data_IF_058868756629
#
_entry.id   IF_058868756629
#
_cell.length_a   1.000
_cell.length_b   1.000
_cell.length_c   1.000
_cell.angle_alpha   90.00
_cell.angle_beta   90.00
_cell.angle_gamma   90.00
#
_symmetry.space_group_name_H-M   'P 1'
#
loop_
_entity.id
_entity.type
_entity.pdbx_description
1 polymer ?
#
# COMPACT_ATOMS: atom_id res chain seq x y z
N UNK A 1 -10.56 -16.06 6.48
CA UNK A 1 -10.11 -15.56 7.71
C UNK A 1 -8.85 -15.12 7.66
N UNK A 2 -8.36 -14.64 8.36
CA UNK A 2 -7.15 -13.94 8.45
C UNK A 2 -6.08 -14.54 9.16
N UNK A 3 -5.11 -15.27 8.40
CA UNK A 3 -4.25 -15.85 8.98
C UNK A 3 -3.19 -15.17 10.00
N UNK A 4 -3.47 -14.46 11.22
CA UNK A 4 -2.84 -13.58 12.08
C UNK A 4 -1.64 -14.19 12.48
N UNK A 5 -1.76 -15.62 13.26
CA UNK A 5 -0.56 -16.24 13.43
C UNK A 5 0.84 -16.50 12.13
N UNK A 6 0.31 -16.07 11.09
CA UNK A 6 1.28 -16.26 9.75
C UNK A 6 1.72 -15.07 8.95
N UNK A 7 0.99 -13.81 9.47
CA UNK A 7 1.65 -12.82 8.59
C UNK A 7 1.58 -11.66 9.85
N UNK A 8 2.95 -11.75 9.31
CA UNK A 8 3.86 -10.85 10.64
C UNK A 8 3.85 -9.14 9.99
N UNK A 9 4.05 -8.36 11.12
CA UNK A 9 3.78 -6.91 10.47
C UNK A 9 5.63 -6.33 10.58
N UNK A 10 6.21 -6.44 8.94
CA UNK A 10 7.39 -6.06 8.96
C UNK A 10 8.08 -4.78 8.60
N UNK A 11 6.71 -4.06 8.61
CA UNK A 11 7.12 -2.51 8.26
C UNK A 11 5.69 -1.98 7.85
N UNK A 12 6.08 -0.28 7.31
CA UNK A 12 5.09 0.37 6.17
C UNK A 12 5.64 1.06 5.53
N UNK A 13 4.64 1.87 4.56
CA UNK A 13 5.13 2.00 3.53
C UNK A 13 4.87 3.93 3.61
N UNK A 14 4.18 4.15 4.75
CA UNK A 14 4.37 4.96 5.38
C UNK A 14 5.44 6.22 5.25
N UNK A 15 5.65 7.01 4.35
CA UNK A 15 6.91 7.90 4.56
C UNK A 15 6.75 9.08 5.49
N UNK A 16 7.75 9.82 6.18
CA UNK A 16 7.83 10.73 7.01
C UNK A 16 6.88 12.00 5.87
N UNK A 17 5.85 12.50 6.64
CA UNK A 17 5.11 13.67 6.21
C UNK A 17 6.02 14.83 6.13
N UNK A 18 6.18 15.80 4.64
CA UNK A 18 7.19 16.68 4.59
C UNK A 18 6.55 17.57 5.58
N UNK A 19 7.63 18.78 6.37
CA UNK A 19 7.63 19.67 6.95
C UNK A 19 5.84 20.69 6.54
N UNK A 20 5.32 21.23 7.32
CA UNK A 20 4.09 21.80 7.29
C UNK A 20 3.41 20.87 6.80
N UNK A 21 3.16 19.64 6.66
CA UNK A 21 2.14 18.60 6.06
C UNK A 21 1.85 17.73 7.13
N UNK A 22 0.55 17.31 7.44
CA UNK A 22 -0.51 16.59 8.67
C UNK A 22 -0.37 15.36 7.94
N UNK A 23 -0.72 15.23 6.59
CA UNK A 23 -0.90 13.76 6.32
C UNK A 23 -0.70 13.39 4.45
N UNK A 24 -0.70 12.07 4.60
CA UNK A 24 0.29 11.90 3.05
C UNK A 24 -0.78 12.27 2.20
N UNK A 25 -0.42 12.50 1.08
CA UNK A 25 -1.82 12.74 -0.22
C UNK A 25 -2.38 11.28 -0.78
N UNK A 26 -3.64 11.45 -1.03
CA UNK A 26 -5.08 11.03 -1.75
C UNK A 26 -4.66 10.77 -2.77
N UNK A 27 -3.92 11.19 -3.59
CA UNK A 27 -3.67 11.29 -5.12
C UNK A 27 -3.31 9.92 -5.69
N UNK A 28 -4.42 9.19 -6.66
CA UNK A 28 -4.13 7.96 -6.95
C UNK A 28 -3.15 7.98 -8.04
N UNK A 29 -2.47 6.60 -8.74
CA UNK A 29 -1.33 6.83 -9.52
C UNK A 29 -1.96 5.11 -10.75
N UNK A 30 -2.89 5.91 -11.72
CA UNK A 30 -3.49 4.68 -12.84
C UNK A 30 -3.59 5.41 -14.22
N UNK A 31 -2.04 5.26 -14.78
CA UNK A 31 -1.61 5.51 -16.21
C UNK A 31 -2.26 4.65 -16.93
N UNK A 32 -2.99 3.82 -17.01
CA UNK A 32 -3.78 2.94 -17.35
C UNK A 32 -5.12 2.96 -17.18
N UNK A 33 -5.89 3.99 -16.69
CA UNK A 33 -7.21 3.86 -16.42
C UNK A 33 -7.81 2.27 -15.19
N UNK A 34 -7.26 2.15 -14.35
CA UNK A 34 -7.19 0.99 -13.51
C UNK A 34 -7.94 1.91 -12.38
N UNK A 35 -8.72 1.39 -11.02
CA UNK A 35 -8.82 1.93 -9.88
C UNK A 35 -8.16 1.19 -8.59
N UNK A 36 -7.98 1.39 -7.52
CA UNK A 36 -7.07 1.03 -6.38
C UNK A 36 -7.58 -0.07 -6.23
N UNK A 37 -8.51 -0.85 -6.37
CA UNK A 37 -9.45 -2.11 -6.20
C UNK A 37 -8.82 -3.22 -7.07
N UNK A 38 -8.23 -2.49 -8.31
CA UNK A 38 -8.07 -3.37 -9.50
C UNK A 38 -6.94 -4.33 -9.41
N UNK A 39 -6.77 -5.75 -9.42
CA UNK A 39 -5.68 -6.64 -9.33
C UNK A 39 -4.75 -5.78 -10.17
N UNK A 40 -5.05 -5.39 -11.18
CA UNK A 40 -3.65 -5.09 -12.02
C UNK A 40 -3.56 -3.58 -11.63
N UNK A 41 -3.96 -2.75 -10.76
CA UNK A 41 -3.31 -1.40 -10.41
C UNK A 41 -2.18 -1.66 -9.75
N UNK A 42 -1.24 0.00 -10.43
CA UNK A 42 0.10 -0.14 -10.00
C UNK A 42 0.22 0.32 -8.52
N UNK A 43 1.17 -0.64 -8.22
CA UNK A 43 1.79 -0.58 -6.28
C UNK A 43 2.56 0.38 -6.71
N UNK A 44 2.25 1.93 -6.35
CA UNK A 44 3.09 2.99 -6.33
C UNK A 44 3.07 3.47 -5.24
N UNK A 45 4.28 3.49 -4.24
CA UNK A 45 4.16 3.88 -2.76
C UNK A 45 4.31 4.78 -2.36
N UNK A 46 4.27 5.83 -2.94
CA UNK A 46 3.88 7.92 -3.02
C UNK A 46 2.45 7.78 -2.93
N UNK A 47 1.87 7.21 -3.62
CA UNK A 47 0.52 7.13 -3.72
C UNK A 47 -0.62 6.58 -3.26
N UNK A 48 -1.86 7.49 -2.94
CA UNK A 48 -3.19 6.78 -2.22
C UNK A 48 -3.37 4.99 -3.15
N UNK A 49 -3.54 4.27 -2.62
CA UNK A 49 -3.44 4.01 -0.70
C UNK A 49 -2.58 3.75 -0.40
N UNK A 50 -1.51 2.89 -1.25
CA UNK A 50 -0.60 2.34 -0.66
C UNK A 50 0.73 3.25 -0.18
N UNK A 51 0.93 4.50 -0.17
CA UNK A 51 1.50 5.02 0.75
C UNK A 51 1.04 5.43 1.97
N UNK A 52 -0.30 4.74 2.71
CA UNK A 52 -0.98 4.56 3.80
C UNK A 52 -0.83 3.27 4.17
N UNK A 53 -0.36 2.18 3.46
CA UNK A 53 -0.29 0.97 4.27
C UNK A 53 1.09 0.63 4.89
N UNK A 54 0.73 -0.45 5.95
CA UNK A 54 1.73 -1.68 6.37
C UNK A 54 1.79 -2.55 6.25
N UNK A 55 3.00 -3.29 5.78
CA UNK A 55 3.46 -4.24 5.27
C UNK A 55 3.59 -5.45 6.05
N UNK A 56 3.01 -6.50 5.83
CA UNK A 56 2.91 -7.62 6.39
C UNK A 56 3.52 -8.68 5.23
N UNK A 57 4.56 -9.77 5.88
CA UNK A 57 4.98 -10.75 5.76
C UNK A 57 4.17 -12.01 5.95
N UNK A 58 4.53 -13.04 5.26
CA UNK A 58 4.09 -14.43 5.32
C UNK A 58 4.64 -15.32 5.76
N UNK A 59 4.95 -16.46 7.01
CA UNK A 59 6.16 -16.70 7.73
C UNK A 59 5.78 -17.84 7.32
N UNK A 60 5.37 -18.45 5.84
CA UNK A 60 4.99 -20.03 5.60
C UNK A 60 5.84 -19.46 4.10
N UNK A 61 5.16 -18.65 3.13
CA UNK A 61 5.51 -18.83 1.55
C UNK A 61 6.28 -17.57 1.38
N UNK A 62 6.38 -16.40 2.71
CA UNK A 62 7.40 -15.06 2.38
C UNK A 62 6.60 -14.22 1.86
N UNK A 63 5.73 -14.67 1.28
CA UNK A 63 4.61 -13.67 0.64
C UNK A 63 4.14 -12.46 1.29
N UNK A 64 4.11 -10.80 0.55
CA UNK A 64 4.14 -9.91 1.29
C UNK A 64 2.55 -9.32 1.30
N UNK A 65 2.12 -8.57 1.88
CA UNK A 65 0.46 -8.45 1.77
C UNK A 65 0.72 -6.56 2.66
N UNK A 66 0.12 -5.94 1.97
CA UNK A 66 -0.10 -4.27 1.76
C UNK A 66 -1.37 -4.11 2.85
N UNK A 67 -1.52 -3.28 3.66
CA UNK A 67 -2.76 -3.41 4.51
C UNK A 67 -3.39 -1.71 4.65
N UNK A 68 -4.39 -1.28 4.64
CA UNK A 68 -4.34 -0.23 4.72
C UNK A 68 -6.15 -0.23 5.56
N UNK A 69 -6.76 0.64 6.81
CA UNK A 69 -7.70 0.97 6.96
C UNK A 69 -8.59 1.78 6.87
N UNK A 70 -9.59 1.96 5.60
CA UNK A 70 -10.31 3.11 5.14
C UNK A 70 -11.47 3.37 6.49
N UNK A 71 -11.34 4.95 6.61
CA UNK A 71 -12.35 5.13 7.34
C UNK A 71 -13.36 5.93 6.81
N UNK A 72 -14.48 5.77 7.11
CA UNK A 72 -15.67 6.88 6.61
C UNK A 72 -16.25 7.27 8.01
N UNK A 73 -17.54 8.13 7.66
CA UNK A 73 -18.17 9.20 8.72
C UNK A 73 -19.36 7.68 9.16
N UNK A 74 -19.62 6.61 8.43
CA UNK A 74 -19.88 5.70 9.57
C UNK A 74 -19.26 4.21 9.21
N UNK A 75 -18.45 3.97 8.65
CA UNK A 75 -17.76 2.57 8.42
C UNK A 75 -15.99 2.64 8.89
N UNK A 76 -15.97 1.32 8.65
CA UNK A 76 -14.36 0.79 8.48
C UNK A 76 -14.16 -0.38 8.07
N UNK A 77 -13.34 0.07 6.76
CA UNK A 77 -13.19 -0.48 6.13
C UNK A 77 -11.68 -1.10 6.09
N UNK A 78 -11.12 -2.52 6.61
CA UNK A 78 -10.15 -3.03 6.29
C UNK A 78 -9.80 -3.99 4.92
N UNK A 79 -8.39 -3.03 4.52
CA UNK A 79 -8.42 -3.56 2.83
C UNK A 79 -6.77 -4.59 3.25
N UNK A 80 -6.94 -4.92 2.23
CA UNK A 80 -5.29 -5.99 2.36
C UNK A 80 -4.95 -6.47 0.97
N UNK A 81 -4.25 -6.20 0.12
CA UNK A 81 -3.38 -6.73 -1.22
C UNK A 81 -2.42 -7.45 -1.20
N UNK A 82 -2.62 -8.35 -1.65
CA UNK A 82 -0.98 -9.42 -2.30
C UNK A 82 -0.10 -8.39 -2.89
N UNK A 83 1.06 -8.37 -2.60
CA UNK A 83 2.01 -7.75 -3.40
C UNK A 83 2.58 -8.56 -4.24
N UNK A 84 2.35 -8.35 -5.65
CA UNK A 84 2.70 -8.99 -6.87
C UNK A 84 3.56 -7.64 -7.43
N UNK A 85 5.26 -8.59 -7.53
CA UNK A 85 5.99 -7.75 -8.01
C UNK A 85 6.15 -7.42 -9.70
N UNK A 86 4.97 -7.72 -10.41
CA UNK A 86 4.81 -7.05 -12.01
C UNK A 86 4.48 -5.65 -11.91
N UNK A 87 3.34 -5.48 -10.61
CA UNK A 87 2.47 -4.17 -10.72
C UNK A 87 3.22 -3.37 -9.50
N UNK A 88 4.30 -3.84 -9.04
CA UNK A 88 5.34 -2.76 -8.16
C UNK A 88 6.22 -1.78 -9.28
N UNK A 89 5.86 -0.38 -8.94
CA UNK A 89 6.67 0.66 -10.22
C UNK A 89 7.50 1.23 -9.42
N UNK A 90 8.63 1.68 -9.64
CA UNK A 90 9.50 2.56 -9.44
C UNK A 90 9.31 3.84 -8.68
N UNK A 91 9.83 4.12 -7.82
CA UNK A 91 9.72 5.83 -7.22
C UNK A 91 10.39 6.09 -7.85
N UNK A 92 9.51 7.81 -8.15
CA UNK A 92 9.80 8.67 -8.91
C UNK A 92 11.30 9.08 -8.44
N UNK A 93 12.04 8.78 -7.31
CA UNK A 93 12.91 9.13 -6.34
C UNK A 93 14.44 8.27 -7.07
N UNK A 94 13.71 7.00 -7.48
CA UNK A 94 14.77 6.12 -7.35
C UNK A 94 15.59 5.85 -8.87
N UNK A 95 14.72 6.78 -10.07
CA UNK A 95 15.56 7.18 -11.18
C UNK A 95 16.61 8.25 -11.95
N UNK A 96 16.89 8.66 -10.52
CA UNK A 96 17.76 10.00 -10.43
C UNK A 96 19.14 8.82 -9.88
N UNK A 97 19.30 7.53 -9.56
CA UNK A 97 20.66 6.58 -9.43
C UNK A 97 21.62 6.44 -10.10
#
# INVERSE_FOLDING_TARGET
>A
RWPAQQLQAVGTLRRPVPHGETEATFEEFHPHGTRYESPEAPIARAFFPFNRCDVYACGQCGCAVLRYTEYGGYYIDPRARLVDAQWVVPDQDDTAG
#
